data_IF_612441918518
#
_entry.id   IF_612441918518
#
_cell.length_a   1.000
_cell.length_b   1.000
_cell.length_c   1.000
_cell.angle_alpha   90.00
_cell.angle_beta   90.00
_cell.angle_gamma   90.00
#
_symmetry.space_group_name_H-M   'P 1'
#
loop_
_entity.id
_entity.type
_entity.pdbx_description
1 polymer ?
#
# COMPACT_ATOMS: atom_id res chain seq x y z
N UNK A 1 2.88 2.73 -19.48
CA UNK A 1 3.65 1.92 -18.26
C UNK A 1 2.71 1.23 -17.94
N UNK A 2 3.25 0.28 -17.13
CA UNK A 2 2.82 -0.75 -16.51
C UNK A 2 2.92 -0.55 -14.75
N UNK A 3 1.93 0.65 -14.10
CA UNK A 3 2.38 0.38 -12.79
C UNK A 3 1.71 -0.71 -11.75
N UNK A 4 2.72 -1.05 -10.80
CA UNK A 4 1.97 -2.24 -9.85
C UNK A 4 2.04 -1.83 -8.79
N UNK A 5 1.06 -1.45 -7.44
CA UNK A 5 0.85 -1.28 -6.48
C UNK A 5 1.11 -2.63 -5.76
N UNK A 6 1.67 -2.46 -4.43
CA UNK A 6 1.12 -3.62 -3.47
C UNK A 6 0.73 -2.62 -2.23
N UNK A 7 -0.85 -3.14 -1.69
CA UNK A 7 -0.93 -2.78 -0.35
C UNK A 7 -0.65 -3.63 0.51
N UNK A 8 0.25 -3.28 1.92
CA UNK A 8 0.36 -3.84 3.13
C UNK A 8 -0.46 -3.22 4.09
N UNK A 9 -1.28 -4.25 4.66
CA UNK A 9 -2.19 -3.98 5.90
C UNK A 9 -2.59 -4.94 6.80
N UNK A 10 -3.28 -4.65 8.07
CA UNK A 10 -3.68 -5.72 8.92
C UNK A 10 -4.49 -6.83 8.77
N UNK A 11 -4.32 -7.92 9.17
CA UNK A 11 -4.90 -8.88 8.28
C UNK A 11 -6.82 -8.79 8.98
N UNK A 12 -7.50 -9.39 8.11
CA UNK A 12 -9.12 -9.75 8.64
C UNK A 12 -9.95 -9.09 7.57
N UNK A 13 -9.64 -8.50 6.47
CA UNK A 13 -10.86 -7.58 6.02
C UNK A 13 -11.32 -9.00 4.84
N UNK A 14 -12.58 -8.12 4.22
CA UNK A 14 -13.33 -9.09 3.80
C UNK A 14 -12.35 -9.20 2.24
N UNK A 15 -13.18 -10.03 1.12
CA UNK A 15 -12.28 -10.24 -0.34
C UNK A 15 -12.93 -8.77 -1.33
N UNK A 16 -14.45 -8.30 -0.71
CA UNK A 16 -14.94 -7.62 -1.18
C UNK A 16 -14.08 -6.31 -1.04
N UNK A 17 -14.09 -5.96 0.55
CA UNK A 17 -12.78 -4.55 0.78
C UNK A 17 -12.01 -4.90 0.21
N UNK A 18 -11.18 -5.60 0.21
CA UNK A 18 -10.16 -5.81 -0.14
C UNK A 18 -10.33 -5.59 -2.07
N UNK A 19 -11.08 -5.78 -3.16
CA UNK A 19 -11.75 -5.52 -4.08
C UNK A 19 -11.97 -4.20 -4.25
N UNK A 20 -12.27 -3.84 -3.39
CA UNK A 20 -13.09 -2.14 -3.86
C UNK A 20 -12.03 -0.97 -3.14
N UNK A 21 -10.99 -1.77 -2.67
CA UNK A 21 -9.87 -1.07 -2.64
C UNK A 21 -8.84 -1.04 -3.44
N UNK A 22 -8.59 -2.16 -4.17
CA UNK A 22 -8.14 -1.81 -5.24
C UNK A 22 -8.25 -1.13 -6.75
N UNK A 23 -9.73 -1.14 -7.09
CA UNK A 23 -10.47 -0.06 -7.43
C UNK A 23 -10.20 1.42 -7.17
N UNK A 24 -10.66 1.41 -6.13
CA UNK A 24 -10.10 2.86 -5.71
C UNK A 24 -8.65 3.40 -5.84
N UNK A 25 -7.31 2.24 -5.59
CA UNK A 25 -6.35 2.47 -6.13
C UNK A 25 -5.80 2.70 -7.39
N UNK A 26 -6.71 1.94 -8.58
CA UNK A 26 -6.42 2.11 -9.78
C UNK A 26 -7.16 3.03 -10.10
N UNK A 27 -8.20 3.60 -9.90
CA UNK A 27 -8.77 4.71 -9.89
C UNK A 27 -8.16 5.99 -9.79
N UNK A 28 -7.38 6.28 -8.96
CA UNK A 28 -6.69 7.00 -8.08
C UNK A 28 -5.44 7.94 -9.43
N UNK A 29 -4.15 6.22 -9.50
CA UNK A 29 -3.59 6.59 -10.65
C UNK A 29 -4.29 6.73 -11.41
N UNK A 30 -5.15 6.77 -12.45
CA UNK A 30 -5.66 6.76 -13.57
C UNK A 30 -6.09 8.37 -13.46
N UNK A 31 -6.45 8.69 -12.66
CA UNK A 31 -7.51 10.47 -12.37
C UNK A 31 -6.01 11.21 -12.28
N UNK A 32 -4.75 10.82 -11.32
CA UNK A 32 -3.86 11.65 -10.80
C UNK A 32 -2.56 11.69 -12.42
N UNK A 33 -2.34 10.36 -12.59
CA UNK A 33 -1.19 9.45 -13.31
C UNK A 33 -1.77 9.71 -15.23
N UNK A 34 -3.05 9.54 -15.08
CA UNK A 34 -3.50 9.37 -16.51
C UNK A 34 -3.31 7.74 -16.93
N UNK A 35 -3.15 6.97 -16.31
CA UNK A 35 -3.34 5.60 -16.81
C UNK A 35 -4.07 4.83 -16.81
N UNK A 36 -4.11 4.11 -18.01
CA UNK A 36 -5.25 2.88 -18.45
C UNK A 36 -5.41 2.43 -17.23
N UNK A 37 -6.90 1.77 -16.74
CA UNK A 37 -7.17 0.56 -15.89
C UNK A 37 -6.51 -0.11 -16.24
N UNK A 38 -6.67 -1.09 -17.25
CA UNK A 38 -6.61 -1.99 -17.71
C UNK A 38 -4.67 -2.74 -17.78
N UNK A 39 -4.29 -1.79 -17.43
CA UNK A 39 -2.64 -1.52 -17.01
C UNK A 39 -1.93 -1.34 -16.14
N UNK A 40 -2.96 -1.54 -14.74
CA UNK A 40 -2.65 -1.05 -13.39
C UNK A 40 -2.98 -2.67 -12.87
N UNK A 41 -2.22 -2.95 -11.70
CA UNK A 41 -2.20 -4.03 -11.29
C UNK A 41 -1.83 -3.76 -9.56
N UNK A 42 -2.94 -4.56 -8.75
CA UNK A 42 -2.52 -4.09 -7.09
C UNK A 42 -2.72 -5.41 -7.49
N UNK A 43 -2.00 -5.63 -5.85
CA UNK A 43 -1.56 -6.87 -5.12
C UNK A 43 -1.81 -6.22 -3.70
N UNK A 44 -2.47 -7.31 -2.82
CA UNK A 44 -2.69 -7.18 -1.36
C UNK A 44 -1.94 -8.14 -0.16
N UNK A 45 -1.33 -7.84 0.67
CA UNK A 45 -0.61 -8.43 1.85
C UNK A 45 -0.84 -7.83 3.44
N UNK A 46 -1.39 -9.33 3.70
CA UNK A 46 -2.28 -9.12 5.14
C UNK A 46 -1.05 -9.66 5.84
N UNK A 47 -1.18 -8.44 6.72
CA UNK A 47 0.41 -9.10 7.71
C UNK A 47 -0.64 -8.68 9.28
N UNK A 48 -0.56 -10.25 10.23
CA UNK A 48 -1.07 -10.07 11.46
C UNK A 48 -0.50 -8.72 12.85
N UNK A 49 -1.03 -7.78 13.07
CA UNK A 49 -0.71 -6.54 13.68
C UNK A 49 0.38 -7.08 14.64
N UNK A 50 0.70 -8.39 15.70
CA UNK A 50 1.89 -8.57 16.11
C UNK A 50 3.15 -8.40 15.39
N UNK A 51 2.79 -8.75 13.93
CA UNK A 51 4.07 -8.84 13.41
C UNK A 51 4.64 -7.67 12.62
N UNK A 52 3.85 -6.60 12.49
CA UNK A 52 3.52 -5.51 11.57
C UNK A 52 5.03 -5.01 11.45
N UNK A 53 5.70 -4.53 12.97
CA UNK A 53 6.91 -3.78 12.96
C UNK A 53 8.22 -4.29 12.18
N UNK A 54 8.14 -5.82 12.86
CA UNK A 54 9.24 -6.50 11.94
C UNK A 54 9.00 -7.07 10.01
N UNK A 55 7.94 -7.41 10.24
CA UNK A 55 7.18 -7.29 8.57
C UNK A 55 7.00 -6.30 7.31
N UNK A 56 6.97 -4.64 8.14
CA UNK A 56 6.30 -3.76 7.81
C UNK A 56 7.23 -3.03 8.10
N UNK A 57 7.11 -2.24 9.15
CA UNK A 57 7.93 -0.96 10.03
C UNK A 57 8.99 -0.78 9.73
N UNK A 58 10.18 -1.84 9.58
CA UNK A 58 11.12 -1.94 9.36
C UNK A 58 11.83 -1.87 8.17
N UNK A 59 10.94 -3.58 7.71
CA UNK A 59 11.74 -2.89 6.12
C UNK A 59 11.30 -2.22 4.83
N UNK A 60 10.34 -1.66 5.22
CA UNK A 60 9.45 -1.39 3.83
C UNK A 60 9.05 0.15 4.25
N UNK A 61 9.47 1.09 5.93
CA UNK A 61 9.24 1.95 6.32
C UNK A 61 10.51 2.75 6.62
N UNK A 62 11.19 2.42 7.49
CA UNK A 62 12.24 2.71 8.15
C UNK A 62 13.44 2.56 7.16
N UNK A 63 14.07 1.18 6.90
CA UNK A 63 15.04 1.33 5.73
C UNK A 63 14.37 2.05 4.31
N UNK A 64 13.62 1.85 4.09
CA UNK A 64 13.53 2.55 2.77
C UNK A 64 13.08 4.24 2.98
N UNK A 65 13.19 4.65 3.71
CA UNK A 65 12.24 6.16 4.37
C UNK A 65 12.84 7.06 3.51
N UNK A 66 13.97 7.14 2.82
CA UNK A 66 13.95 7.99 1.55
C UNK A 66 13.22 7.91 0.22
N UNK A 67 12.30 6.77 0.19
CA UNK A 67 11.34 6.64 -0.45
C UNK A 67 10.14 7.37 -0.70
N UNK A 68 9.83 7.39 1.07
CA UNK A 68 8.60 7.79 1.37
C UNK A 68 7.91 9.45 0.53
N UNK A 69 7.02 8.97 0.06
CA UNK A 69 6.26 10.47 -0.73
C UNK A 69 5.22 11.20 0.52
N UNK A 70 4.93 9.92 1.52
CA UNK A 70 4.24 10.34 3.06
C UNK A 70 4.62 9.71 4.07
N UNK A 71 4.84 10.38 5.20
CA UNK A 71 5.69 9.63 6.28
C UNK A 71 3.92 9.23 7.11
N UNK A 72 4.37 7.81 8.54
CA UNK A 72 3.27 7.83 8.66
C UNK A 72 3.37 8.55 9.78
N UNK A 73 1.81 7.96 10.30
CA UNK A 73 1.44 9.06 12.09
C UNK A 73 1.87 8.01 12.98
N UNK A 74 3.25 7.64 13.17
CA UNK A 74 3.45 6.03 13.95
C UNK A 74 5.08 5.93 14.45
N UNK A 75 5.22 5.38 15.15
CA UNK A 75 7.03 5.02 15.81
C UNK A 75 7.86 6.19 15.39
N UNK A 76 8.76 6.04 14.69
CA UNK A 76 10.06 7.17 15.04
C UNK A 76 10.22 7.82 14.04
N UNK A 77 9.61 7.65 12.90
CA UNK A 77 9.42 8.54 11.40
C UNK A 77 7.82 9.16 11.55
N UNK A 78 7.22 9.67 12.15
CA UNK A 78 6.05 9.97 12.81
C UNK A 78 6.42 11.28 12.33
N UNK A 79 5.73 11.98 11.04
CA UNK A 79 5.50 13.67 10.72
C UNK A 79 4.18 13.60 9.58
#
# INVERSE_FOLDING_TARGET
MMPHVIVKFYSGRSDEDKRAMADGVAAALQETMGYEVANISVSVEEVEKADWMEAVYEPDIVRRQHQLVKRPGYGHLAG
#
